data_IF_577994497865
#
_entry.id   IF_577994497865
#
_cell.length_a   1.000
_cell.length_b   1.000
_cell.length_c   1.000
_cell.angle_alpha   90.00
_cell.angle_beta   90.00
_cell.angle_gamma   90.00
#
_symmetry.space_group_name_H-M   'P 1'
#
loop_
_entity.id
_entity.type
_entity.pdbx_description
1 polymer ?
#
# COMPACT_ATOMS: atom_id res chain seq x y z
N UNK A 1 18.06 -16.05 -71.90
CA UNK A 1 16.76 -15.82 -71.99
C UNK A 1 16.38 -15.92 -70.58
N UNK A 2 15.93 -14.79 -69.62
CA UNK A 2 15.83 -14.65 -68.16
C UNK A 2 15.30 -15.73 -67.41
N UNK A 3 16.20 -16.19 -66.79
CA UNK A 3 15.94 -17.49 -65.42
C UNK A 3 16.42 -16.71 -64.30
N UNK A 4 16.64 -15.42 -63.86
CA UNK A 4 17.17 -14.89 -62.49
C UNK A 4 16.23 -13.92 -62.17
N UNK A 5 15.74 -13.72 -60.88
CA UNK A 5 14.79 -12.91 -60.04
C UNK A 5 13.38 -12.89 -60.01
N UNK A 6 13.48 -14.42 -59.06
CA UNK A 6 12.59 -14.95 -58.21
C UNK A 6 12.79 -15.22 -56.95
N UNK A 7 14.27 -15.22 -56.48
CA UNK A 7 13.93 -15.65 -54.63
C UNK A 7 13.32 -14.29 -53.74
N UNK A 8 12.03 -14.28 -54.29
CA UNK A 8 11.58 -13.17 -53.22
C UNK A 8 12.04 -13.57 -51.89
N UNK A 9 12.67 -12.84 -51.26
CA UNK A 9 13.32 -12.52 -49.67
C UNK A 9 11.44 -12.29 -49.13
N UNK A 10 11.09 -13.60 -49.21
CA UNK A 10 10.18 -13.61 -47.79
C UNK A 10 10.25 -13.53 -46.67
N UNK A 11 11.21 -12.60 -46.34
CA UNK A 11 11.48 -12.10 -44.63
C UNK A 11 10.27 -12.35 -43.83
N UNK A 12 9.69 -14.01 -44.31
CA UNK A 12 8.71 -14.19 -42.73
C UNK A 12 9.35 -13.03 -41.68
N UNK A 13 8.72 -11.99 -41.11
CA UNK A 13 8.43 -11.00 -39.93
C UNK A 13 7.62 -11.81 -39.13
N UNK A 14 7.89 -13.14 -38.72
CA UNK A 14 7.29 -13.66 -37.15
C UNK A 14 7.16 -12.62 -36.61
N UNK A 15 6.04 -11.85 -36.42
CA UNK A 15 5.61 -11.10 -35.25
C UNK A 15 5.17 -12.38 -34.40
N UNK A 16 6.00 -12.84 -33.53
CA UNK A 16 5.50 -13.41 -32.53
C UNK A 16 4.96 -12.65 -31.46
N UNK A 17 3.45 -13.33 -32.13
CA UNK A 17 2.15 -12.71 -31.49
C UNK A 17 2.38 -13.44 -30.06
N UNK A 18 3.56 -12.61 -29.50
CA UNK A 18 3.13 -12.49 -27.58
C UNK A 18 2.38 -12.07 -26.97
N UNK A 19 1.72 -13.25 -26.35
CA UNK A 19 0.85 -13.19 -25.49
C UNK A 19 1.16 -12.12 -24.27
N UNK A 20 0.54 -11.40 -24.09
CA UNK A 20 0.77 -10.31 -22.90
C UNK A 20 1.04 -11.28 -21.63
N UNK A 21 2.08 -11.27 -20.64
CA UNK A 21 2.11 -11.31 -19.65
C UNK A 21 1.49 -11.17 -18.81
N UNK A 22 0.81 -12.65 -17.79
CA UNK A 22 -0.43 -12.13 -16.86
C UNK A 22 0.53 -11.77 -15.77
N UNK A 23 0.64 -10.55 -15.30
CA UNK A 23 0.66 -9.79 -13.68
C UNK A 23 -0.50 -9.60 -12.95
N UNK A 24 -0.34 -9.65 -11.68
CA UNK A 24 -0.99 -9.45 -10.62
C UNK A 24 -0.24 -8.80 -9.43
N UNK A 25 -1.21 -7.02 -9.18
CA UNK A 25 -0.59 -6.64 -8.15
C UNK A 25 -1.80 -6.32 -7.01
N UNK A 26 -1.21 -7.26 -6.19
CA UNK A 26 -1.67 -7.31 -4.69
C UNK A 26 -1.90 -5.44 -3.92
N UNK A 27 -2.64 -5.16 -3.74
CA UNK A 27 -2.89 -4.07 -3.13
C UNK A 27 -2.91 -4.44 -1.62
N UNK A 28 -2.47 -2.97 -1.04
CA UNK A 28 -2.43 -3.26 0.79
C UNK A 28 -3.93 -2.88 1.22
N UNK A 29 -4.41 -2.63 0.87
CA UNK A 29 -5.96 -1.68 0.84
C UNK A 29 -6.98 -1.91 0.06
N UNK A 30 -8.26 -1.71 0.42
CA UNK A 30 -9.62 -1.35 -0.23
C UNK A 30 -9.49 -0.68 -1.39
N UNK A 31 -9.71 -0.90 -2.70
CA UNK A 31 -9.93 0.31 -3.73
C UNK A 31 -10.36 1.38 -3.46
N UNK A 32 -9.21 2.21 -3.51
CA UNK A 32 -8.96 3.87 -3.19
C UNK A 32 -8.31 4.49 -3.87
N UNK A 33 -8.21 5.91 -3.57
CA UNK A 33 -7.68 6.68 -4.70
C UNK A 33 -6.42 6.91 -4.69
N UNK A 34 -5.68 6.56 -3.49
CA UNK A 34 -4.27 6.26 -3.04
C UNK A 34 -3.64 5.07 -4.21
N UNK A 35 -4.41 4.36 -5.04
CA UNK A 35 -3.97 3.22 -6.08
C UNK A 35 -4.17 4.03 -7.60
N UNK A 36 -4.64 5.18 -7.71
CA UNK A 36 -5.34 5.91 -8.59
C UNK A 36 -3.99 5.66 -9.82
N UNK A 37 -2.95 5.91 -9.83
CA UNK A 37 -1.55 5.54 -10.74
C UNK A 37 -1.78 4.21 -11.45
N UNK A 38 -1.97 3.18 -10.36
CA UNK A 38 -1.88 1.59 -10.80
C UNK A 38 -3.52 1.77 -11.98
N UNK A 39 -4.44 1.71 -11.74
CA UNK A 39 -5.70 1.86 -12.48
C UNK A 39 -5.66 2.55 -13.90
N UNK A 40 -5.19 4.48 -13.50
CA UNK A 40 -4.69 5.22 -14.41
C UNK A 40 -3.66 4.36 -15.61
N UNK A 41 -2.69 3.93 -15.33
CA UNK A 41 -1.80 2.99 -16.38
C UNK A 41 -2.39 1.77 -16.80
N UNK A 42 -3.30 1.22 -16.26
CA UNK A 42 -4.09 0.09 -16.84
C UNK A 42 -5.16 0.70 -17.94
N UNK A 43 -6.06 1.51 -17.12
CA UNK A 43 -7.13 2.25 -18.27
C UNK A 43 -6.32 3.24 -19.32
N UNK A 44 -5.57 3.51 -19.28
CA UNK A 44 -4.72 4.40 -20.48
C UNK A 44 -3.59 3.00 -21.30
N UNK A 45 -3.98 1.29 -21.33
CA UNK A 45 -3.27 0.75 -21.95
C UNK A 45 -1.70 0.92 -21.62
N UNK A 46 -0.92 1.51 -20.85
CA UNK A 46 0.42 1.95 -20.43
C UNK A 46 0.91 -0.13 -20.10
N UNK A 47 0.55 -0.48 -19.33
CA UNK A 47 0.59 -2.10 -19.36
C UNK A 47 0.48 -3.00 -20.32
N UNK A 48 -0.66 -2.65 -21.68
CA UNK A 48 -0.44 -3.10 -22.36
C UNK A 48 0.61 -2.79 -23.68
N UNK A 49 0.91 -1.83 -23.61
CA UNK A 49 1.73 -1.16 -24.58
C UNK A 49 3.30 -1.81 -24.13
N UNK A 50 3.46 -2.33 -22.96
CA UNK A 50 4.70 -3.27 -22.37
C UNK A 50 4.64 -4.41 -22.33
N UNK A 51 3.49 -4.87 -22.90
CA UNK A 51 3.39 -6.26 -23.41
C UNK A 51 2.93 -7.29 -21.94
N UNK A 52 2.02 -6.46 -21.01
CA UNK A 52 1.48 -6.79 -19.17
C UNK A 52 0.25 -6.88 -19.55
N UNK A 53 -0.52 -7.97 -18.95
CA UNK A 53 -2.06 -8.28 -18.67
C UNK A 53 -2.16 -8.00 -16.88
N UNK A 54 -1.48 -7.28 -16.59
CA UNK A 54 -2.04 -6.91 -15.04
C UNK A 54 -3.28 -7.17 -14.38
N UNK A 55 -3.70 -7.78 -13.41
CA UNK A 55 -4.88 -7.59 -13.03
C UNK A 55 -4.26 -6.68 -11.22
N UNK A 56 -5.17 -5.41 -11.17
CA UNK A 56 -4.76 -5.53 -9.56
C UNK A 56 -6.22 -5.89 -9.01
N UNK A 57 -6.00 -6.64 -7.66
CA UNK A 57 -6.04 -7.37 -6.66
C UNK A 57 -6.69 -6.99 -5.93
N UNK A 58 -7.58 -6.41 -4.78
CA UNK A 58 -8.24 -5.82 -3.85
C UNK A 58 -7.56 -6.27 -2.15
N UNK A 59 -7.27 -5.85 -1.54
CA UNK A 59 -7.31 -6.77 -0.26
C UNK A 59 -8.04 -7.74 0.82
N UNK A 60 -7.64 -9.20 0.68
CA UNK A 60 -8.12 -9.81 1.94
C UNK A 60 -8.11 -9.04 3.02
N UNK A 61 -9.08 -8.78 3.60
CA UNK A 61 -8.28 -8.55 5.54
C UNK A 61 -8.22 -9.46 6.39
N UNK A 62 -8.66 -10.77 5.89
CA UNK A 62 -8.20 -11.64 6.81
C UNK A 62 -6.85 -12.07 6.49
N UNK A 63 -6.24 -11.84 4.80
CA UNK A 63 -5.21 -12.24 4.91
C UNK A 63 -3.80 -11.28 5.23
N UNK A 64 -2.40 -11.59 4.92
CA UNK A 64 -1.32 -10.79 4.69
C UNK A 64 -0.74 -10.53 3.62
N UNK A 65 -0.83 -9.53 2.61
CA UNK A 65 -1.13 -8.71 1.31
C UNK A 65 0.43 -8.98 0.93
N UNK A 66 1.62 -9.35 1.93
CA UNK A 66 2.98 -9.52 1.67
C UNK A 66 3.44 -11.06 1.82
N UNK A 67 2.77 -11.90 2.08
CA UNK A 67 2.63 -13.28 1.91
C UNK A 67 2.21 -13.56 1.03
N UNK A 68 1.50 -13.24 0.62
CA UNK A 68 0.41 -13.85 -0.75
C UNK A 68 1.74 -13.58 -1.58
N UNK A 69 2.18 -12.20 -1.64
CA UNK A 69 3.60 -11.92 -2.82
C UNK A 69 4.62 -13.17 -2.91
N UNK A 70 5.17 -13.22 -1.37
CA UNK A 70 5.99 -13.85 -0.80
C UNK A 70 5.89 -15.90 -1.33
N UNK A 71 4.63 -15.98 -1.10
CA UNK A 71 4.14 -17.20 -1.65
C UNK A 71 3.70 -17.33 -3.61
N UNK A 72 4.26 -16.50 -4.48
CA UNK A 72 3.57 -16.10 -5.95
C UNK A 72 1.86 -16.19 -6.04
N UNK A 73 1.06 -16.26 -4.90
CA UNK A 73 -0.18 -15.74 -5.20
C UNK A 73 -0.62 -14.57 -5.85
N UNK A 74 0.81 -13.87 -5.72
CA UNK A 74 0.50 -12.36 -6.70
C UNK A 74 2.02 -11.97 -7.14
N UNK A 75 2.37 -11.29 -8.02
CA UNK A 75 3.69 -11.18 -8.71
C UNK A 75 4.62 -10.09 -8.28
N UNK A 76 3.31 -8.49 -7.73
CA UNK A 76 3.58 -7.52 -7.19
C UNK A 76 2.50 -7.34 -6.22
N UNK A 77 3.27 -6.92 -5.28
CA UNK A 77 2.51 -5.87 -4.02
C UNK A 77 2.51 -4.76 -3.86
N UNK A 78 1.72 -3.47 -3.34
CA UNK A 78 1.76 -2.78 -2.26
C UNK A 78 2.28 -2.81 -0.90
N UNK A 79 3.10 -2.66 -0.34
CA UNK A 79 2.59 -2.48 0.98
C UNK A 79 3.50 -1.10 1.82
N UNK A 80 3.46 -0.84 3.30
CA UNK A 80 4.57 0.33 4.11
C UNK A 80 5.89 -0.14 3.91
N UNK A 81 6.62 0.87 4.88
CA UNK A 81 8.09 0.61 5.00
C UNK A 81 8.05 -0.50 6.07
N UNK A 82 7.35 -1.62 6.63
CA UNK A 82 7.31 -2.56 7.12
C UNK A 82 8.17 -3.71 6.06
N UNK A 83 8.32 -3.01 5.12
CA UNK A 83 9.28 -3.89 4.72
C UNK A 83 10.35 -4.39 4.63
N UNK A 84 11.10 -2.83 5.53
CA UNK A 84 12.01 -3.05 5.58
C UNK A 84 12.43 -4.01 7.31
N UNK A 85 11.25 -4.53 7.99
CA UNK A 85 11.73 -5.49 8.98
C UNK A 85 11.52 -6.95 8.39
N UNK A 86 10.90 -7.09 7.01
CA UNK A 86 10.66 -8.34 6.83
C UNK A 86 12.25 -8.77 5.91
N UNK A 87 12.78 -7.36 5.33
CA UNK A 87 14.05 -7.28 5.00
C UNK A 87 15.22 -8.25 6.29
N UNK A 88 15.05 -7.53 6.79
CA UNK A 88 16.00 -7.54 8.61
C UNK A 88 15.79 -9.18 8.62
N UNK A 89 14.29 -9.80 8.93
CA UNK A 89 13.98 -10.83 9.14
C UNK A 89 14.36 -12.01 7.89
N UNK A 90 15.08 -11.58 6.70
CA UNK A 90 15.36 -12.57 5.65
C UNK A 90 14.66 -12.97 4.93
N UNK A 91 13.36 -12.71 5.09
CA UNK A 91 12.20 -12.92 4.15
C UNK A 91 12.74 -12.48 2.55
N UNK A 92 12.07 -13.38 1.53
CA UNK A 92 12.60 -12.88 0.32
C UNK A 92 11.70 -12.33 -0.63
N UNK A 93 12.37 -10.91 -0.01
CA UNK A 93 11.15 -9.69 -0.51
C UNK A 93 12.65 -8.38 -1.00
N UNK A 94 11.61 -8.06 -2.49
CA UNK A 94 13.03 -6.93 -3.00
C UNK A 94 11.76 -5.57 -2.91
N UNK A 95 11.84 -4.99 -2.78
CA UNK A 95 11.83 -3.13 -2.85
C UNK A 95 11.85 -2.62 -4.71
N UNK A 96 11.04 -2.76 -4.91
CA UNK A 96 11.18 -2.42 -6.39
C UNK A 96 11.00 -0.51 -6.59
N UNK A 97 9.82 0.13 -5.67
CA UNK A 97 9.44 1.34 -5.75
C UNK A 97 8.93 2.13 -4.73
N UNK A 98 9.63 3.27 -4.24
CA UNK A 98 8.63 3.65 -3.24
C UNK A 98 7.83 5.11 -3.83
N UNK A 99 6.48 4.42 -4.02
CA UNK A 99 5.85 5.53 -4.85
C UNK A 99 5.17 6.88 -3.81
N UNK A 100 5.13 6.72 -2.29
CA UNK A 100 4.73 7.97 -1.86
C UNK A 100 6.08 8.06 -1.06
N UNK A 101 6.73 9.57 -1.13
CA UNK A 101 8.07 9.85 -0.41
C UNK A 101 8.10 9.97 1.32
N UNK A 102 6.47 10.29 1.52
CA UNK A 102 6.14 10.24 2.77
C UNK A 102 5.26 9.47 2.67
N UNK A 103 4.81 8.78 4.36
CA UNK A 103 4.16 8.06 4.71
C UNK A 103 2.65 9.09 4.64
N UNK A 104 1.50 8.72 4.08
CA UNK A 104 -0.06 9.24 4.64
C UNK A 104 -0.31 8.95 6.02
N UNK A 105 0.19 7.82 6.42
CA UNK A 105 -0.33 7.14 7.77
C UNK A 105 -0.43 8.00 8.80
N UNK A 106 -1.30 8.35 9.46
CA UNK A 106 -2.03 9.42 10.76
C UNK A 106 -2.80 8.98 11.63
N UNK A 107 -3.09 9.34 13.10
CA UNK A 107 -4.08 9.66 13.74
C UNK A 107 -4.37 10.47 14.00
N UNK A 108 -5.84 10.29 13.51
CA UNK A 108 -6.96 11.39 13.67
C UNK A 108 -7.36 11.50 15.43
N UNK A 109 -7.91 12.87 15.72
CA UNK A 109 -8.61 12.67 17.38
C UNK A 109 -9.06 13.69 16.58
N UNK A 110 -10.16 14.03 17.92
CA UNK A 110 -11.28 14.86 17.57
C UNK A 110 -10.59 16.38 18.41
N UNK A 111 -10.53 17.24 18.07
CA UNK A 111 -10.57 18.77 18.34
C UNK A 111 -11.12 18.67 20.14
N UNK A 112 -11.86 18.23 20.18
CA UNK A 112 -13.09 18.70 21.28
C UNK A 112 -12.46 17.62 22.42
N UNK A 113 -12.11 16.59 22.27
CA UNK A 113 -10.81 15.26 22.99
C UNK A 113 -9.76 15.84 23.66
N UNK A 114 -9.31 17.47 22.90
CA UNK A 114 -8.28 18.22 23.51
C UNK A 114 -7.01 17.18 23.40
N UNK A 115 -6.38 16.18 22.40
CA UNK A 115 -5.67 15.29 22.33
C UNK A 115 -5.08 15.31 20.89
N UNK A 116 -4.10 16.22 21.02
CA UNK A 116 -3.41 17.13 19.62
C UNK A 116 -1.66 16.31 19.33
N UNK A 117 -1.41 15.55 20.57
CA UNK A 117 0.30 15.46 20.82
C UNK A 117 0.07 13.35 21.38
N UNK A 118 0.85 12.84 20.41
CA UNK A 118 0.92 11.30 21.35
C UNK A 118 1.45 11.51 22.46
N UNK A 119 1.92 11.88 23.09
CA UNK A 119 2.24 12.18 24.62
C UNK A 119 0.43 12.17 25.22
N UNK A 120 -0.80 12.55 24.89
CA UNK A 120 -1.62 12.48 25.39
C UNK A 120 -2.78 11.44 25.12
N UNK A 121 -1.73 10.09 24.53
CA UNK A 121 -2.25 8.85 23.80
C UNK A 121 -2.10 7.58 24.96
N UNK A 122 -1.43 8.17 26.12
CA UNK A 122 -0.91 7.37 27.27
C UNK A 122 -2.53 6.57 27.75
N UNK A 123 -2.85 4.96 27.54
CA UNK A 123 -3.72 4.50 28.20
C UNK A 123 -4.95 4.90 27.13
N UNK A 124 -5.06 5.51 26.48
CA UNK A 124 -6.35 5.69 25.73
C UNK A 124 -6.48 4.94 24.52
N UNK A 125 -7.99 4.90 24.34
CA UNK A 125 -8.44 3.61 23.07
C UNK A 125 -7.58 4.41 21.88
N UNK A 126 -7.22 3.42 20.71
CA UNK A 126 -7.11 3.80 19.18
C UNK A 126 -7.45 2.59 18.45
N UNK A 127 -8.17 2.85 17.77
CA UNK A 127 -8.64 2.28 16.87
C UNK A 127 -7.71 1.78 15.60
N UNK A 128 -7.26 0.60 15.11
CA UNK A 128 -6.13 0.53 15.18
C UNK A 128 -6.34 -1.26 13.87
N UNK A 129 -5.25 -0.91 12.71
CA UNK A 129 -5.48 -2.11 11.93
C UNK A 129 -5.45 -3.43 12.13
N UNK A 130 -5.85 -4.12 12.02
CA UNK A 130 -6.10 -5.77 12.14
C UNK A 130 -4.79 -6.36 12.40
N UNK A 131 -3.90 -6.36 11.29
CA UNK A 131 -2.12 -6.97 11.30
C UNK A 131 -1.19 -5.56 10.87
N UNK A 132 -0.56 -5.96 11.81
CA UNK A 132 0.75 -4.89 11.77
C UNK A 132 1.27 -4.63 10.48
N UNK A 133 1.01 -5.20 8.99
CA UNK A 133 1.45 -4.81 8.02
C UNK A 133 1.26 -3.27 7.60
N UNK A 134 0.11 -2.73 8.49
CA UNK A 134 -0.48 -1.17 8.41
C UNK A 134 -0.17 -0.73 9.53
N UNK A 135 0.10 0.67 9.63
CA UNK A 135 0.52 1.51 10.44
C UNK A 135 1.63 1.50 10.84
N UNK A 136 2.98 0.71 10.52
CA UNK A 136 4.33 1.06 10.98
C UNK A 136 5.18 1.70 11.71
N UNK A 137 4.98 3.00 11.14
CA UNK A 137 5.09 4.62 11.46
C UNK A 137 4.53 4.56 12.58
N UNK A 138 3.46 4.59 12.68
CA UNK A 138 2.40 5.15 14.07
C UNK A 138 3.44 4.28 15.53
N UNK A 139 3.10 3.11 14.96
CA UNK A 139 3.92 1.77 16.15
C UNK A 139 5.50 2.15 16.37
N UNK A 140 5.73 2.35 15.37
CA UNK A 140 7.67 2.73 15.70
C UNK A 140 7.68 4.05 16.32
N UNK A 141 6.40 4.95 16.16
CA UNK A 141 6.63 6.55 16.76
C UNK A 141 6.12 6.22 18.13
N UNK A 142 4.67 5.49 18.71
CA UNK A 142 4.29 5.32 19.85
C UNK A 142 5.53 4.46 20.65
N UNK A 143 6.24 3.37 20.09
CA UNK A 143 6.92 2.55 20.91
C UNK A 143 8.39 3.52 21.27
N UNK A 144 8.78 4.55 20.48
CA UNK A 144 10.11 5.09 20.83
C UNK A 144 9.84 6.37 21.65
N UNK A 145 8.20 6.89 21.67
CA UNK A 145 8.13 7.90 23.10
C UNK A 145 8.07 7.16 24.11
N UNK A 146 7.50 5.62 24.22
CA UNK A 146 7.10 4.95 25.19
C UNK A 146 6.38 5.29 25.70
N UNK A 147 5.03 5.63 24.52
CA UNK A 147 3.47 5.64 24.96
C UNK A 147 2.65 3.95 24.55
N UNK A 148 1.86 4.01 25.97
CA UNK A 148 1.70 2.70 25.70
C UNK A 148 -0.01 2.68 25.70
N UNK A 149 -0.78 3.25 24.83
CA UNK A 149 -2.59 2.75 24.19
C UNK A 149 -2.80 1.47 24.06
N UNK A 150 -4.09 1.39 23.99
CA UNK A 150 -5.03 0.16 24.19
C UNK A 150 -5.37 0.74 22.43
N UNK A 151 -5.27 -0.63 21.81
CA UNK A 151 -4.75 -0.55 20.36
C UNK A 151 -6.29 -1.87 20.34
N UNK A 152 -7.39 -1.04 19.66
CA UNK A 152 -8.66 -1.98 19.43
C UNK A 152 -8.26 -2.33 17.57
N UNK A 153 -7.84 -3.67 17.77
CA UNK A 153 -8.03 -4.58 16.57
C UNK A 153 -8.70 -5.25 16.22
N UNK A 154 -10.31 -4.79 16.53
CA UNK A 154 -11.69 -5.87 16.29
C UNK A 154 -11.70 -4.64 14.57
N UNK A 155 -12.80 -6.18 13.75
CA UNK A 155 -12.51 -5.96 12.67
C UNK A 155 -13.88 -4.17 12.92
N UNK A 156 -14.78 -4.06 13.56
CA UNK A 156 -16.17 -3.41 13.98
C UNK A 156 -15.42 -1.73 13.96
N UNK A 157 -13.58 -1.84 14.71
CA UNK A 157 -13.15 -0.90 14.94
C UNK A 157 -12.62 0.41 13.47
N UNK A 158 -13.06 -0.16 12.43
CA UNK A 158 -12.34 0.16 11.11
C UNK A 158 -13.52 1.35 10.80
N UNK A 159 -14.38 1.41 11.25
CA UNK A 159 -15.36 2.39 10.95
C UNK A 159 -14.81 4.10 11.72
N UNK A 160 -14.16 4.81 10.88
CA UNK A 160 -13.90 6.10 11.27
C UNK A 160 -14.81 6.62 12.17
N UNK A 161 -16.44 6.83 11.99
CA UNK A 161 -17.55 7.40 12.73
C UNK A 161 -17.09 6.85 14.19
N UNK A 162 -16.93 5.76 14.48
CA UNK A 162 -16.24 5.54 15.85
C UNK A 162 -15.51 6.43 16.40
N UNK A 163 -15.22 7.33 16.17
CA UNK A 163 -14.59 8.62 16.33
C UNK A 163 -15.45 10.07 17.17
N UNK A 164 -16.54 9.84 16.18
CA UNK A 164 -17.68 10.51 16.32
C UNK A 164 -18.27 10.47 17.68
N UNK A 165 -18.63 9.77 17.77
CA UNK A 165 -19.98 8.38 18.82
C UNK A 165 -18.49 8.36 20.18
N UNK A 166 -17.22 8.72 20.11
CA UNK A 166 -16.51 8.20 21.17
C UNK A 166 -16.32 7.08 21.48
N UNK A 167 -16.24 6.24 20.55
CA UNK A 167 -15.91 4.77 20.99
C UNK A 167 -14.23 4.82 21.08
N UNK A 168 -13.88 5.71 20.44
CA UNK A 168 -12.22 5.44 20.12
C UNK A 168 -11.71 7.02 20.82
N UNK A 169 -10.04 7.18 20.83
CA UNK A 169 -9.99 8.15 21.53
C UNK A 169 -8.90 8.81 20.48
N UNK A 170 -8.30 7.87 19.29
CA UNK A 170 -7.94 8.30 17.83
C UNK A 170 -8.09 7.13 17.46
N UNK A 171 -7.63 7.48 15.84
CA UNK A 171 -8.37 6.28 14.66
C UNK A 171 -7.03 6.53 13.92
N UNK A 172 -6.42 5.17 13.63
CA UNK A 172 -5.25 4.82 12.42
C UNK A 172 -5.93 5.46 11.06
N UNK A 173 -5.58 5.94 10.59
CA UNK A 173 -5.99 6.30 8.70
C UNK A 173 -4.80 6.62 8.31
N UNK A 174 -5.46 6.58 6.65
CA UNK A 174 -4.86 7.55 6.08
C UNK A 174 -5.18 8.64 5.49
N UNK A 175 -4.80 10.03 5.69
CA UNK A 175 -4.43 11.28 5.14
C UNK A 175 -5.28 11.64 4.27
N UNK A 176 -5.28 10.92 3.28
CA UNK A 176 -5.68 10.78 1.96
C UNK A 176 -7.26 10.66 1.79
N UNK A 177 -7.88 10.27 2.85
CA UNK A 177 -9.08 9.03 3.10
C UNK A 177 -9.65 9.95 4.02
N UNK A 178 -10.00 8.56 5.54
CA UNK A 178 -10.54 8.95 6.34
C UNK A 178 -11.05 10.67 7.01
N UNK A 179 -9.55 11.61 7.14
CA UNK A 179 -9.42 12.79 7.54
C UNK A 179 -10.44 13.21 6.10
N UNK A 180 -10.15 13.68 5.17
CA UNK A 180 -11.04 14.17 4.12
C UNK A 180 -12.63 13.84 4.34
N UNK A 181 -12.99 12.95 5.10
CA UNK A 181 -14.36 12.37 4.84
C UNK A 181 -15.49 13.20 6.32
N UNK A 182 -14.12 13.33 7.50
CA UNK A 182 -14.31 13.93 8.42
C UNK A 182 -14.53 15.27 8.26
N UNK A 183 -13.42 15.91 7.88
CA UNK A 183 -13.62 17.38 7.46
C UNK A 183 -14.76 17.81 6.83
N UNK A 184 -15.00 17.77 5.59
CA UNK A 184 -16.10 17.32 4.61
C UNK A 184 -17.48 17.10 5.53
N UNK A 185 -17.78 16.67 6.21
CA UNK A 185 -19.30 16.36 7.06
C UNK A 185 -18.80 17.34 8.34
N UNK A 186 -17.54 18.43 8.52
CA UNK A 186 -17.74 19.58 9.44
C UNK A 186 -17.16 18.89 10.31
N UNK A 187 -16.39 17.63 11.06
CA UNK A 187 -16.02 17.23 12.04
C UNK A 187 -14.66 18.19 12.36
N UNK A 188 -14.54 19.02 13.42
CA UNK A 188 -13.06 19.26 13.77
C UNK A 188 -12.04 18.25 14.38
N UNK A 189 -10.90 17.67 13.68
CA UNK A 189 -10.12 16.90 13.95
C UNK A 189 -8.62 17.35 13.95
N UNK A 190 -8.28 16.84 15.00
CA UNK A 190 -6.52 17.04 15.06
C UNK A 190 -5.35 15.87 14.38
N UNK A 191 -4.81 16.43 13.55
CA UNK A 191 -4.01 14.92 12.91
C UNK A 191 -2.45 15.33 13.54
N UNK A 192 -2.28 13.86 13.91
CA UNK A 192 -1.17 13.27 14.52
C UNK A 192 -0.16 12.84 13.64
N UNK A 193 0.51 13.27 13.16
CA UNK A 193 1.74 12.85 11.85
C UNK A 193 3.14 12.23 12.54
N UNK A 194 3.65 11.09 12.45
CA UNK A 194 4.56 10.55 12.70
C UNK A 194 5.76 11.06 11.77
N UNK A 195 5.85 11.39 11.19
CA UNK A 195 6.84 12.06 10.18
C UNK A 195 7.31 13.64 11.05
N UNK A 196 5.94 14.21 12.05
CA UNK A 196 6.87 15.34 12.87
C UNK A 196 7.19 15.01 14.21
N UNK A 197 7.32 13.63 14.44
CA UNK A 197 8.43 13.16 15.48
C UNK A 197 9.35 11.98 15.04
N UNK A 198 9.82 12.48 14.39
CA UNK A 198 11.10 11.26 13.68
C UNK A 198 10.85 10.46 12.61
N UNK A 199 9.71 9.82 12.28
CA UNK A 199 9.28 8.74 11.93
C UNK A 199 8.53 9.21 10.61
N UNK A 200 9.31 9.66 9.52
CA UNK A 200 9.19 10.37 8.64
C UNK A 200 9.89 8.88 7.20
N UNK A 201 8.48 8.15 6.98
CA UNK A 201 8.89 6.64 6.23
C UNK A 201 8.51 6.71 5.15
N UNK A 202 8.52 6.31 3.52
CA UNK A 202 7.97 5.97 2.71
C UNK A 202 6.66 5.12 2.84
N UNK A 203 5.70 5.71 2.12
CA UNK A 203 4.70 5.13 1.77
C UNK A 203 4.38 4.25 0.92
N UNK A 204 3.31 3.21 0.34
CA UNK A 204 2.73 2.75 -0.34
C UNK A 204 4.26 2.51 -1.30
N UNK A 205 5.11 1.67 -1.00
CA UNK A 205 6.04 0.74 -1.83
C UNK A 205 5.98 -0.39 -2.73
N UNK A 206 5.41 -0.47 -3.76
CA UNK A 206 5.78 -1.44 -4.55
C UNK A 206 7.02 -2.64 -4.29
N UNK A 207 6.55 -3.61 -4.08
CA UNK A 207 7.78 -5.16 -4.10
C UNK A 207 7.51 -6.43 -5.05
N UNK A 208 8.20 -7.11 -4.46
CA UNK A 208 7.88 -8.02 -5.49
C UNK A 208 8.52 -9.21 -4.38
N UNK A 209 8.39 -10.68 -4.74
CA UNK A 209 9.79 -11.79 -4.36
C UNK A 209 10.41 -11.32 -4.63
N UNK A 210 11.89 -12.27 -4.36
CA UNK A 210 13.08 -12.50 -4.61
C UNK A 210 12.95 -13.19 -5.55
N UNK A 211 12.33 -14.30 -5.86
CA UNK A 211 12.05 -15.17 -6.86
C UNK A 211 11.41 -14.32 -8.13
N UNK A 212 10.54 -13.64 -8.22
CA UNK A 212 9.96 -12.96 -9.35
C UNK A 212 10.82 -12.07 -9.75
N UNK A 213 11.94 -11.06 -8.91
CA UNK A 213 12.82 -10.47 -9.17
C UNK A 213 14.05 -10.92 -9.99
N UNK A 214 13.96 -12.60 -9.52
CA UNK A 214 15.72 -13.02 -10.11
C UNK A 214 15.03 -14.01 -12.21
N UNK A 215 13.26 -14.15 -11.56
CA UNK A 215 13.08 -15.21 -13.04
C UNK A 215 12.61 -14.11 -14.08
N UNK A 216 12.18 -12.76 -13.66
CA UNK A 216 11.72 -11.71 -14.37
C UNK A 216 11.83 -10.45 -14.42
N UNK A 217 13.26 -10.35 -14.88
CA UNK A 217 13.53 -8.99 -14.44
C UNK A 217 13.90 -7.94 -15.04
N UNK A 218 13.27 -8.31 -16.51
CA UNK A 218 12.52 -7.30 -17.76
C UNK A 218 11.56 -6.55 -17.06
#
# INVERSE_FOLDING_TARGET
MRLLSIFFYFLLFYSTLQANEKVSLQLKWLHQFQFAGYYAAKEKGFYEEEGLDVTIKERNLQENNIDQVINGESQYGVTDSILFLYQEQKKPVVLVAPIFQHSPSVLITLKSSGIDSPYQLDGKRISFYRKDTDGFGILAMLQSLEIQPILDRNKESTDYRHLMYKKTDAYASYMTNEAYSLLAEGVAINIIDPANYGFDLYGDMLFTSAHEAQTNPQ
#
